data_IF_862490880567
#
_entry.id   IF_862490880567
#
_cell.length_a   1.000
_cell.length_b   1.000
_cell.length_c   1.000
_cell.angle_alpha   90.00
_cell.angle_beta   90.00
_cell.angle_gamma   90.00
#
_symmetry.space_group_name_H-M   'P 1'
#
loop_
_entity.id
_entity.type
_entity.pdbx_description
1 polymer ?
#
# COMPACT_ATOMS: atom_id res chain seq x y z
N UNK A 1 -21.31 -7.31 -15.19
CA UNK A 1 -20.41 -5.68 -15.83
C UNK A 1 -22.07 -4.60 -15.91
N UNK A 2 -21.98 -3.40 -15.21
CA UNK A 2 -22.45 -2.31 -15.28
C UNK A 2 -21.92 -0.99 -16.56
N UNK A 3 -23.13 -0.76 -16.94
CA UNK A 3 -22.78 0.09 -18.41
C UNK A 3 -22.29 -0.20 -19.42
N UNK A 4 -21.84 0.89 -20.64
CA UNK A 4 -21.19 0.45 -21.77
C UNK A 4 -20.12 0.51 -21.75
N UNK A 5 -18.79 0.09 -22.53
CA UNK A 5 -17.43 0.62 -22.41
C UNK A 5 -17.39 1.48 -23.52
N UNK A 6 -16.67 2.67 -23.24
CA UNK A 6 -16.50 3.58 -23.51
C UNK A 6 -15.67 3.67 -25.38
N UNK A 7 -16.35 4.57 -25.98
CA UNK A 7 -15.74 4.09 -27.26
C UNK A 7 -14.48 5.54 -27.70
N UNK A 8 -13.43 5.27 -27.67
CA UNK A 8 -12.32 6.43 -28.32
C UNK A 8 -12.56 6.72 -29.80
N UNK A 9 -12.70 7.95 -29.96
CA UNK A 9 -12.41 8.37 -31.48
C UNK A 9 -10.79 8.46 -32.07
N UNK A 10 -9.63 8.16 -30.98
CA UNK A 10 -8.32 8.20 -30.80
C UNK A 10 -7.76 6.78 -30.41
N UNK A 11 -6.71 6.33 -30.38
CA UNK A 11 -5.52 5.74 -29.71
C UNK A 11 -5.35 5.90 -28.22
N UNK A 12 -5.82 5.31 -27.16
CA UNK A 12 -5.91 5.70 -25.73
C UNK A 12 -4.15 5.35 -25.62
N UNK A 13 -3.81 6.33 -25.18
CA UNK A 13 -2.52 5.67 -24.27
C UNK A 13 -3.20 4.84 -22.82
N UNK A 14 -1.83 3.89 -22.62
CA UNK A 14 -1.53 3.62 -21.26
C UNK A 14 -1.77 4.83 -20.10
N UNK A 15 -2.14 4.19 -18.76
CA UNK A 15 -1.50 4.70 -17.43
C UNK A 15 -0.12 4.90 -17.44
N UNK A 16 1.01 4.42 -17.86
CA UNK A 16 2.57 4.17 -17.81
C UNK A 16 2.83 5.27 -18.87
N UNK A 17 2.25 5.14 -19.84
CA UNK A 17 2.83 5.86 -21.57
C UNK A 17 2.56 7.49 -20.83
N UNK A 18 1.17 7.47 -20.27
CA UNK A 18 0.87 9.20 -19.90
C UNK A 18 1.71 9.80 -18.75
N UNK A 19 1.83 8.69 -17.95
CA UNK A 19 2.47 9.70 -16.55
C UNK A 19 4.10 9.51 -16.90
N UNK A 20 4.45 9.20 -17.64
CA UNK A 20 5.98 9.24 -18.30
C UNK A 20 6.19 10.24 -18.97
N UNK A 21 5.13 10.49 -20.07
CA UNK A 21 5.08 11.82 -21.00
C UNK A 21 4.83 13.13 -20.29
N UNK A 22 4.24 12.78 -19.08
CA UNK A 22 4.13 14.14 -18.20
C UNK A 22 4.94 14.44 -16.85
N UNK A 23 5.92 13.51 -17.27
CA UNK A 23 6.94 13.46 -16.08
C UNK A 23 6.42 13.08 -14.55
N UNK A 24 5.19 12.80 -14.57
CA UNK A 24 4.86 12.06 -13.24
C UNK A 24 5.38 11.67 -12.29
N UNK A 25 6.30 10.38 -13.13
CA UNK A 25 7.19 9.15 -12.40
C UNK A 25 7.98 8.81 -13.29
N UNK A 26 9.07 7.99 -12.83
CA UNK A 26 10.05 7.27 -13.51
C UNK A 26 10.12 5.91 -12.72
N UNK A 27 10.40 4.96 -13.42
CA UNK A 27 10.53 3.29 -12.83
C UNK A 27 12.22 3.31 -13.34
N UNK A 28 12.99 3.73 -13.95
CA UNK A 28 14.21 3.98 -13.97
C UNK A 28 14.64 4.47 -12.88
N UNK A 29 14.56 5.83 -12.14
CA UNK A 29 15.14 6.45 -10.77
C UNK A 29 14.40 5.22 -9.45
N UNK A 30 13.62 4.99 -9.60
CA UNK A 30 12.59 3.51 -8.35
C UNK A 30 13.61 2.34 -8.99
N UNK A 31 14.18 2.18 -9.72
CA UNK A 31 14.78 1.14 -10.02
C UNK A 31 16.49 0.78 -9.73
N UNK A 32 16.66 2.02 -10.03
CA UNK A 32 18.27 2.94 -9.55
C UNK A 32 18.87 2.55 -8.21
N UNK A 33 17.64 3.10 -7.42
CA UNK A 33 17.34 3.02 -5.51
C UNK A 33 17.29 1.51 -5.16
N UNK A 34 16.42 1.21 -5.67
CA UNK A 34 15.75 0.09 -4.93
C UNK A 34 14.97 -1.25 -5.17
N UNK A 35 15.79 -1.54 -6.62
CA UNK A 35 15.53 -2.82 -7.64
C UNK A 35 14.40 -2.47 -9.07
N UNK A 36 14.26 -3.53 -9.68
CA UNK A 36 13.18 -3.51 -10.42
C UNK A 36 11.70 -3.69 -9.68
N UNK A 37 10.69 -3.12 -9.99
CA UNK A 37 9.48 -2.88 -9.70
C UNK A 37 8.84 -1.55 -8.87
N UNK A 38 10.48 -0.60 -8.34
CA UNK A 38 10.13 -0.03 -7.79
C UNK A 38 10.00 1.33 -8.47
N UNK A 39 9.11 2.27 -8.22
CA UNK A 39 8.22 3.92 -8.63
C UNK A 39 9.14 4.75 -8.03
N UNK A 40 9.28 5.63 -8.78
CA UNK A 40 9.45 6.99 -8.29
C UNK A 40 9.19 8.48 -8.58
N UNK A 41 8.06 8.69 -7.57
CA UNK A 41 7.19 9.93 -8.07
C UNK A 41 8.05 11.43 -8.20
N UNK A 42 7.80 11.93 -9.33
CA UNK A 42 8.72 13.40 -9.28
C UNK A 42 7.67 14.42 -9.59
N UNK A 43 8.08 15.64 -9.41
CA UNK A 43 7.75 17.04 -9.63
C UNK A 43 6.36 16.77 -9.53
N UNK A 44 5.14 17.07 -10.09
CA UNK A 44 3.86 17.35 -10.34
C UNK A 44 3.17 16.12 -10.11
N UNK A 45 3.86 14.50 -10.19
CA UNK A 45 3.60 13.52 -9.28
C UNK A 45 3.38 13.28 -8.35
N UNK A 46 4.24 13.88 -7.16
CA UNK A 46 4.73 13.56 -5.91
C UNK A 46 3.97 14.67 -5.36
N UNK A 47 3.53 15.97 -6.10
CA UNK A 47 2.40 16.23 -5.36
C UNK A 47 1.05 16.30 -5.81
N UNK A 48 0.89 15.24 -6.88
CA UNK A 48 -0.82 14.65 -6.74
C UNK A 48 -0.82 13.55 -5.94
N UNK A 49 0.17 12.48 -5.62
CA UNK A 49 -0.01 11.55 -4.79
C UNK A 49 -0.16 11.79 -3.48
N UNK A 50 0.48 13.14 -3.13
CA UNK A 50 0.19 14.03 -1.80
C UNK A 50 -0.94 14.64 -1.08
N UNK A 51 -1.73 14.93 -3.01
CA UNK A 51 -2.65 15.45 -2.82
C UNK A 51 -3.81 14.58 -2.17
N UNK A 52 -3.91 13.46 -3.06
CA UNK A 52 -4.98 12.40 -3.12
C UNK A 52 -4.55 11.59 -1.59
N UNK A 53 -3.61 11.50 -1.18
CA UNK A 53 -3.65 11.41 0.31
C UNK A 53 -4.53 11.86 1.31
N UNK A 54 -3.70 13.56 1.43
CA UNK A 54 -4.78 14.02 2.29
C UNK A 54 -5.77 14.51 1.63
N UNK A 55 -6.04 14.04 0.49
CA UNK A 55 -7.65 14.77 0.61
C UNK A 55 -9.00 13.39 0.26
N UNK A 56 -8.33 12.21 0.67
CA UNK A 56 -8.98 10.93 1.35
C UNK A 56 -9.18 10.51 2.57
N UNK A 57 -7.91 11.09 3.42
CA UNK A 57 -7.83 11.41 4.93
C UNK A 57 -8.74 12.06 5.57
N UNK A 58 -8.56 13.60 4.38
CA UNK A 58 -9.56 14.95 5.20
C UNK A 58 -11.07 14.24 5.09
N UNK A 59 -11.18 13.61 3.89
CA UNK A 59 -12.66 13.31 3.32
C UNK A 59 -13.33 12.14 4.60
N UNK A 60 -12.27 11.34 4.94
CA UNK A 60 -12.76 10.39 5.71
C UNK A 60 -12.99 10.19 7.42
N UNK A 61 -11.96 11.23 7.58
CA UNK A 61 -12.05 11.84 9.40
C UNK A 61 -13.03 12.68 9.29
N UNK A 62 -13.46 13.76 8.12
CA UNK A 62 -14.50 14.89 8.23
C UNK A 62 -15.84 14.39 8.16
N UNK A 63 -16.31 13.48 7.04
CA UNK A 63 -17.29 13.44 6.75
C UNK A 63 -17.90 12.14 6.98
N UNK A 64 -17.06 10.79 7.15
CA UNK A 64 -17.42 9.74 7.59
C UNK A 64 -16.90 9.27 8.82
N UNK A 65 -16.54 10.10 9.77
CA UNK A 65 -16.70 9.98 11.21
C UNK A 65 -15.21 8.33 11.51
N UNK A 66 -14.27 8.77 10.75
CA UNK A 66 -13.16 7.51 10.85
C UNK A 66 -12.28 8.81 12.20
N UNK A 67 -11.32 7.56 13.01
CA UNK A 67 -10.08 8.26 13.08
C UNK A 67 -8.61 7.76 12.72
N UNK A 68 -8.34 8.85 12.48
CA UNK A 68 -6.96 9.22 11.79
C UNK A 68 -6.44 7.84 13.05
N UNK A 69 -5.40 7.61 12.18
CA UNK A 69 -3.84 6.35 12.89
C UNK A 69 -2.79 6.92 12.11
N UNK A 70 -1.59 6.52 13.05
CA UNK A 70 -0.41 6.50 12.44
C UNK A 70 0.02 5.35 12.97
N UNK A 71 0.38 4.51 12.89
CA UNK A 71 0.85 2.93 13.30
C UNK A 71 2.64 3.41 12.93
N UNK A 72 3.59 2.42 13.58
CA UNK A 72 5.04 2.24 12.95
C UNK A 72 4.34 1.65 11.84
N UNK A 73 5.74 1.63 11.06
CA UNK A 73 5.96 0.51 9.38
C UNK A 73 6.72 -0.63 9.63
N UNK A 74 7.35 -0.85 11.45
CA UNK A 74 7.98 -1.51 11.41
C UNK A 74 7.49 -2.31 11.99
N UNK A 75 6.83 -4.00 11.94
CA UNK A 75 5.51 -4.79 12.69
C UNK A 75 6.41 -5.92 13.77
N UNK A 76 6.38 -6.23 14.40
CA UNK A 76 7.33 -7.24 15.31
C UNK A 76 5.99 -8.73 14.75
N UNK A 77 6.52 -9.46 14.66
CA UNK A 77 6.36 -10.85 14.35
C UNK A 77 4.65 -11.54 14.93
N UNK A 78 4.66 -11.24 15.86
CA UNK A 78 3.08 -11.63 16.75
C UNK A 78 1.97 -10.74 15.93
N UNK A 79 2.11 -9.38 15.69
CA UNK A 79 1.40 -8.93 14.75
C UNK A 79 0.79 -9.45 13.32
N UNK A 80 2.17 -10.26 12.82
CA UNK A 80 2.21 -10.50 11.47
C UNK A 80 1.65 -12.08 11.74
N UNK A 81 1.67 -12.67 12.45
CA UNK A 81 0.91 -13.76 12.96
C UNK A 81 -0.64 -13.85 12.66
N UNK A 82 -1.04 -12.41 14.26
CA UNK A 82 -2.19 -11.99 14.16
C UNK A 82 -3.34 -11.96 13.28
N UNK A 83 -2.92 -11.32 11.74
CA UNK A 83 -3.16 -11.02 10.92
C UNK A 83 -3.07 -11.70 9.75
N UNK A 84 -2.80 -12.82 10.05
CA UNK A 84 -2.72 -14.29 9.06
C UNK A 84 -1.36 -14.15 7.69
N UNK A 85 -0.36 -13.13 8.12
CA UNK A 85 0.67 -12.95 6.94
C UNK A 85 1.69 -13.92 6.94
N UNK A 86 2.13 -14.27 8.35
CA UNK A 86 3.10 -15.30 8.63
C UNK A 86 2.11 -16.99 9.21
N UNK A 87 2.76 -17.68 8.74
CA UNK A 87 3.70 -18.06 8.28
C UNK A 87 3.73 -17.92 6.53
N UNK A 88 2.68 -17.66 5.78
CA UNK A 88 2.38 -18.56 4.85
C UNK A 88 3.15 -17.18 3.55
N UNK A 89 3.31 -16.12 3.96
CA UNK A 89 3.88 -14.85 2.93
C UNK A 89 4.95 -14.57 3.87
N UNK A 90 5.58 -15.21 4.16
CA UNK A 90 7.26 -14.96 4.92
C UNK A 90 8.25 -14.34 4.22
N UNK A 91 8.44 -15.41 2.94
CA UNK A 91 9.39 -14.88 1.87
C UNK A 91 9.28 -13.53 1.17
N UNK A 92 7.45 -13.31 1.24
CA UNK A 92 7.24 -11.86 0.34
C UNK A 92 7.65 -11.00 1.02
N UNK A 93 8.12 -11.12 2.01
CA UNK A 93 7.70 -9.62 3.16
C UNK A 93 9.36 -9.19 3.14
N UNK A 94 9.59 -8.09 3.68
CA UNK A 94 10.90 -7.49 4.08
C UNK A 94 11.14 -7.77 5.55
N UNK A 95 11.87 -8.73 5.38
CA UNK A 95 12.45 -9.10 6.96
C UNK A 95 13.56 -7.95 7.37
N UNK A 96 13.51 -7.46 8.38
CA UNK A 96 14.12 -7.26 9.81
C UNK A 96 14.52 -7.54 11.03
N UNK A 97 16.42 -7.68 11.13
CA UNK A 97 16.98 -8.68 12.34
C UNK A 97 16.45 -9.83 12.52
N UNK A 98 16.74 -10.70 11.19
CA UNK A 98 16.83 -12.07 11.35
C UNK A 98 15.39 -12.49 11.01
N UNK A 99 14.62 -11.89 10.46
CA UNK A 99 12.94 -11.82 10.94
C UNK A 99 12.05 -11.45 12.28
N UNK A 100 12.90 -10.47 13.51
CA UNK A 100 11.88 -10.46 14.21
C UNK A 100 11.13 -9.47 14.01
N UNK A 101 11.69 -8.71 12.79
CA UNK A 101 10.56 -7.44 12.50
C UNK A 101 10.26 -7.72 11.11
N UNK A 102 9.61 -7.03 10.50
CA UNK A 102 8.96 -6.67 9.24
C UNK A 102 8.80 -4.99 8.75
N UNK A 103 8.62 -4.93 7.54
CA UNK A 103 8.39 -3.87 7.04
C UNK A 103 6.61 -4.32 6.79
N UNK A 104 5.74 -3.33 7.31
CA UNK A 104 4.31 -3.40 6.93
C UNK A 104 3.77 -3.48 5.87
N UNK A 105 3.65 -4.97 5.48
CA UNK A 105 3.52 -5.46 3.56
C UNK A 105 1.77 -4.38 3.33
N UNK A 106 0.81 -4.15 4.27
CA UNK A 106 -0.03 -3.29 4.53
C UNK A 106 -0.76 -2.48 5.74
N UNK A 107 -1.42 -1.64 5.46
CA UNK A 107 -2.15 -0.62 7.00
C UNK A 107 -2.93 -1.58 7.60
N UNK A 108 -3.32 -2.46 7.06
CA UNK A 108 -4.15 -3.77 7.48
C UNK A 108 -3.56 -4.30 9.43
N UNK A 109 -2.17 -4.82 8.83
CA UNK A 109 -1.98 -5.42 9.86
C UNK A 109 -1.65 -4.34 11.34
N UNK A 110 -1.16 -3.00 11.35
CA UNK A 110 -0.56 -2.90 12.42
C UNK A 110 -1.95 -1.92 12.73
N UNK A 111 -2.65 -1.71 11.91
CA UNK A 111 -4.09 -1.39 12.62
C UNK A 111 -5.08 -2.23 13.20
N UNK A 112 -5.42 -3.27 12.45
CA UNK A 112 -6.01 -4.41 12.83
C UNK A 112 -5.50 -4.66 14.38
N UNK A 113 -3.83 -4.99 14.62
CA UNK A 113 -3.16 -4.88 15.99
C UNK A 113 -2.93 -4.55 17.35
N UNK A 114 -3.98 -2.91 16.70
CA UNK A 114 -4.32 -1.96 17.83
C UNK A 114 -4.61 -2.43 19.10
N UNK A 115 -5.74 -3.13 18.70
CA UNK A 115 -6.91 -3.72 19.59
C UNK A 115 -6.49 -5.15 19.70
N UNK A 116 -5.15 -6.12 19.71
CA UNK A 116 -5.30 -7.23 19.87
C UNK A 116 -5.52 -7.20 21.25
N UNK A 117 -6.40 -8.58 21.63
CA UNK A 117 -6.31 -8.83 22.74
C UNK A 117 -6.75 -7.99 24.09
N UNK A 118 -7.48 -7.41 23.08
CA UNK A 118 -8.89 -6.19 23.76
C UNK A 118 -10.22 -6.94 23.58
N UNK A 119 -11.26 -6.85 24.91
CA UNK A 119 -12.23 -6.71 24.55
C UNK A 119 -13.16 -5.64 24.41
N UNK A 120 -13.96 -4.76 23.58
CA UNK A 120 -14.35 -3.98 23.35
C UNK A 120 -15.50 -3.91 23.53
N UNK A 121 -15.77 -2.76 24.47
CA UNK A 121 -17.32 -2.33 25.10
C UNK A 121 -18.06 -2.07 23.84
N UNK A 122 -19.40 -2.55 24.47
CA UNK A 122 -20.59 -2.85 23.11
C UNK A 122 -20.91 -1.28 22.94
N UNK A 123 -20.90 -0.35 23.68
CA UNK A 123 -20.92 0.72 22.77
C UNK A 123 -19.91 1.79 22.23
N UNK A 124 -18.77 0.98 22.26
CA UNK A 124 -17.56 1.06 21.15
C UNK A 124 -18.69 0.85 19.61
N UNK A 125 -18.95 1.38 19.23
CA UNK A 125 -19.59 1.43 17.39
C UNK A 125 -17.99 1.09 16.86
N UNK A 126 -17.91 -0.30 16.06
CA UNK A 126 -16.58 -0.39 15.80
C UNK A 126 -15.63 0.79 15.13
N UNK A 127 -14.55 1.09 15.59
CA UNK A 127 -14.12 2.62 15.58
C UNK A 127 -13.18 2.12 14.46
N UNK A 128 -13.79 2.74 13.61
CA UNK A 128 -13.19 3.30 12.38
C UNK A 128 -11.94 3.50 12.15
N UNK A 129 -11.18 3.01 12.05
CA UNK A 129 -9.50 3.54 12.08
C UNK A 129 -8.89 3.86 10.19
N UNK A 130 -8.69 4.73 10.26
CA UNK A 130 -8.38 4.98 8.68
C UNK A 130 -7.00 5.63 9.02
N UNK A 131 -5.84 5.32 7.95
CA UNK A 131 -4.31 5.40 8.26
C UNK A 131 -3.69 5.90 6.70
N UNK A 132 -3.09 6.99 6.35
CA UNK A 132 -2.28 6.41 4.79
C UNK A 132 -1.93 5.40 4.68
N UNK A 133 -1.82 5.19 3.14
CA UNK A 133 -1.33 3.94 3.04
C UNK A 133 0.02 3.92 3.07
N UNK A 134 0.21 2.56 3.97
CA UNK A 134 1.59 2.02 4.25
C UNK A 134 1.77 0.55 3.43
N UNK A 135 2.16 0.38 2.38
CA UNK A 135 2.70 -0.69 2.10
C UNK A 135 4.04 -1.15 1.10
N UNK A 136 4.54 -1.91 2.12
CA UNK A 136 5.51 -2.31 1.29
C UNK A 136 6.02 -3.89 1.28
N UNK A 137 5.83 -4.06 -0.13
CA UNK A 137 6.11 -5.78 -0.50
C UNK A 137 6.83 -5.98 -1.27
N UNK A 138 7.53 -6.98 -1.03
CA UNK A 138 8.35 -7.15 -2.52
C UNK A 138 8.06 -7.35 -3.54
N UNK A 139 8.94 -6.85 -5.03
CA UNK A 139 8.23 -7.02 -5.71
C UNK A 139 8.08 -8.35 -6.72
N UNK A 140 7.00 -8.92 -7.43
CA UNK A 140 6.93 -10.18 -7.27
C UNK A 140 8.30 -11.12 -7.98
N UNK A 141 8.69 -11.82 -7.93
CA UNK A 141 9.99 -12.55 -8.58
C UNK A 141 9.50 -12.39 -9.68
N UNK A 142 10.14 -12.37 -11.14
CA UNK A 142 9.62 -13.01 -12.39
C UNK A 142 9.88 -13.95 -12.23
N UNK A 143 8.73 -15.33 -12.77
CA UNK A 143 8.72 -16.52 -12.82
C UNK A 143 9.91 -16.71 -14.19
N UNK A 144 10.91 -17.38 -13.72
CA UNK A 144 11.58 -17.77 -14.86
C UNK A 144 11.77 -19.18 -15.35
N UNK A 145 10.71 -19.29 -16.21
CA UNK A 145 10.51 -20.55 -16.78
C UNK A 145 11.37 -20.68 -17.50
N UNK A 146 12.32 -21.71 -16.95
CA UNK A 146 13.26 -22.59 -17.58
C UNK A 146 12.37 -23.40 -18.61
N UNK A 147 12.65 -23.47 -19.95
CA UNK A 147 12.13 -24.04 -20.80
C UNK A 147 13.31 -25.62 -20.85
N UNK A 148 12.31 -26.64 -20.73
CA UNK A 148 12.83 -27.70 -20.72
C UNK A 148 13.01 -27.95 -21.93
#
# INVERSE_FOLDING_TARGET
>A
EWGEQPKFDFDPKDHVALGEAQNLFSFELGAKISGSGFITFTGPGAKLERALIQFLLDRHTQEHGYTEVSPPFVINRDSMYGTGQLPKFEDDMYGLEENTFFLAPTAEVPVTNLYRDQILKTNSRSKSLLTHPVSVAKPAQPVVRVAA
#
